data_IF_191781253462
#
_entry.id   IF_191781253462
#
_cell.length_a   1.000
_cell.length_b   1.000
_cell.length_c   1.000
_cell.angle_alpha   90.00
_cell.angle_beta   90.00
_cell.angle_gamma   90.00
#
_symmetry.space_group_name_H-M   'P 1'
#
loop_
_entity.id
_entity.type
_entity.pdbx_description
1 polymer ?
#
# COMPACT_ATOMS: atom_id res chain seq x y z
N UNK A 1 17.07 8.18 2.24
CA UNK A 1 16.86 6.28 2.34
C UNK A 1 16.38 6.76 1.03
N UNK A 2 16.66 5.26 0.29
CA UNK A 2 16.22 4.91 -1.13
C UNK A 2 14.98 5.01 -1.05
N UNK A 3 14.25 5.69 -1.32
CA UNK A 3 12.74 5.55 -1.50
C UNK A 3 12.09 4.23 -2.94
N UNK A 4 12.20 3.25 -1.96
CA UNK A 4 11.84 2.06 -2.91
C UNK A 4 9.97 2.46 -3.31
N UNK A 5 9.80 2.79 -4.52
CA UNK A 5 8.43 2.78 -4.45
C UNK A 5 7.41 1.29 -5.35
N UNK A 6 8.80 0.60 -5.34
CA UNK A 6 8.61 -0.92 -5.61
C UNK A 6 9.17 -2.23 -4.93
N UNK A 7 9.09 -2.16 -3.68
CA UNK A 7 9.95 -3.37 -3.04
C UNK A 7 8.88 -4.46 -3.55
N UNK A 8 10.03 -5.41 -3.75
CA UNK A 8 9.45 -6.67 -3.75
C UNK A 8 8.84 -7.67 -3.09
N UNK A 9 7.83 -8.78 -3.26
CA UNK A 9 7.22 -9.33 -2.06
C UNK A 9 8.04 -9.58 -0.70
N UNK A 10 9.10 -10.23 -1.27
CA UNK A 10 10.44 -10.82 -0.18
C UNK A 10 10.44 -9.08 0.92
N UNK A 11 10.90 -8.16 0.81
CA UNK A 11 10.78 -6.79 1.55
C UNK A 11 9.67 -6.68 2.54
N UNK A 12 8.19 -6.66 1.52
CA UNK A 12 7.45 -6.16 2.19
C UNK A 12 6.86 -7.48 3.62
N UNK A 13 7.12 -8.41 2.89
CA UNK A 13 7.01 -9.63 3.97
C UNK A 13 7.66 -9.30 5.66
N UNK A 14 8.61 -8.49 5.54
CA UNK A 14 9.96 -8.28 6.52
C UNK A 14 9.33 -6.58 6.99
N UNK A 15 7.82 -6.41 6.62
CA UNK A 15 7.82 -4.95 7.45
C UNK A 15 6.90 -4.71 8.74
N UNK A 16 7.52 -4.17 9.40
CA UNK A 16 6.72 -4.24 10.55
C UNK A 16 5.76 -3.10 10.48
N UNK A 17 4.55 -3.32 11.58
CA UNK A 17 3.60 -1.83 11.42
C UNK A 17 3.83 -0.57 11.07
N UNK A 18 5.12 0.36 11.54
CA UNK A 18 5.50 1.37 11.17
C UNK A 18 6.39 1.52 9.60
N UNK A 19 6.75 0.55 9.34
CA UNK A 19 7.67 0.18 8.08
C UNK A 19 6.09 0.14 7.32
N UNK A 20 5.18 -0.44 6.98
CA UNK A 20 4.17 -0.45 6.65
C UNK A 20 4.13 0.69 6.22
N UNK A 21 3.15 1.49 7.46
CA UNK A 21 2.68 2.66 7.72
C UNK A 21 3.46 3.97 6.48
N UNK A 22 5.05 3.52 6.98
CA UNK A 22 5.92 4.56 6.22
C UNK A 22 5.65 4.63 4.72
N UNK A 23 5.79 3.44 4.32
CA UNK A 23 4.97 2.66 2.98
C UNK A 23 4.26 3.26 2.47
N UNK A 24 3.18 2.75 3.36
CA UNK A 24 1.77 3.78 2.47
C UNK A 24 1.58 5.36 2.27
N UNK A 25 2.68 6.00 3.34
CA UNK A 25 2.52 7.55 2.91
C UNK A 25 3.88 7.85 2.05
N UNK A 26 4.27 6.82 1.69
CA UNK A 26 5.47 6.76 0.98
C UNK A 26 4.97 6.78 -1.11
N UNK A 27 4.03 5.88 -0.98
CA UNK A 27 3.32 5.63 -2.25
C UNK A 27 2.48 6.95 -2.09
N UNK A 28 1.59 7.59 -1.16
CA UNK A 28 0.54 8.77 -1.06
C UNK A 28 1.18 9.71 -1.68
N UNK A 29 2.51 10.03 -0.90
CA UNK A 29 3.13 11.22 -1.63
C UNK A 29 3.70 11.38 -2.97
N UNK A 30 4.08 9.89 -3.61
CA UNK A 30 4.05 9.85 -5.51
C UNK A 30 3.24 9.72 -5.53
N UNK A 31 1.95 9.20 -5.47
CA UNK A 31 1.03 9.43 -6.32
C UNK A 31 0.43 11.22 -6.52
N UNK A 32 0.40 11.69 -5.31
CA UNK A 32 -0.21 13.16 -5.09
C UNK A 32 0.90 14.01 -5.55
N UNK A 33 2.59 13.90 -5.64
CA UNK A 33 3.05 14.21 -6.55
C UNK A 33 2.97 14.33 -8.38
N UNK A 34 2.28 13.16 -8.29
CA UNK A 34 1.72 13.01 -9.77
C UNK A 34 0.37 13.75 -10.17
N UNK A 35 -0.32 13.71 -9.08
CA UNK A 35 -1.44 14.62 -9.50
C UNK A 35 -1.29 15.69 -9.18
N UNK A 36 -0.54 16.37 -8.23
CA UNK A 36 0.03 17.80 -8.42
C UNK A 36 0.70 18.09 -9.97
N UNK A 37 1.63 17.22 -10.64
CA UNK A 37 1.84 17.57 -11.94
C UNK A 37 1.23 17.76 -12.80
N UNK A 38 -0.16 17.33 -12.72
CA UNK A 38 -1.55 18.00 -13.58
C UNK A 38 -1.88 16.63 -14.05
N UNK A 39 -1.41 15.21 -14.05
CA UNK A 39 -1.34 13.90 -14.46
C UNK A 39 -3.54 13.84 -13.58
N UNK A 40 -3.80 13.29 -14.28
CA UNK A 40 -5.27 12.49 -13.99
C UNK A 40 -5.03 11.25 -13.26
N UNK A 41 -5.75 10.52 -12.54
CA UNK A 41 -5.87 9.08 -12.34
C UNK A 41 -5.99 8.05 -12.87
N UNK A 42 -6.61 8.30 -14.13
CA UNK A 42 -6.57 7.46 -15.16
C UNK A 42 -5.48 7.43 -15.84
N UNK A 43 -4.78 8.77 -16.47
CA UNK A 43 -3.36 9.20 -16.93
C UNK A 43 -2.63 8.47 -16.07
N UNK A 44 -2.43 8.12 -14.96
CA UNK A 44 -1.28 7.26 -14.18
C UNK A 44 -1.94 5.67 -13.84
N UNK A 45 -2.81 5.06 -13.80
CA UNK A 45 -3.37 4.32 -13.97
C UNK A 45 -3.09 3.47 -15.40
N UNK A 46 -3.18 4.58 -16.72
CA UNK A 46 -2.65 4.04 -17.65
C UNK A 46 -0.92 3.49 -18.44
N UNK A 47 -0.15 3.83 -17.59
CA UNK A 47 1.27 4.65 -17.14
C UNK A 47 1.38 3.18 -16.02
N UNK A 48 1.06 3.33 -15.07
CA UNK A 48 1.64 2.27 -14.34
C UNK A 48 0.33 2.45 -13.18
N UNK A 49 0.69 0.74 -12.48
CA UNK A 49 -0.31 0.96 -11.18
C UNK A 49 0.76 0.76 -10.16
N UNK A 50 0.33 1.91 -9.17
CA UNK A 50 0.75 2.39 -8.01
C UNK A 50 1.12 1.88 -6.76
N UNK A 51 -0.35 0.53 -6.94
CA UNK A 51 -0.85 -0.09 -5.96
C UNK A 51 -0.75 -1.46 -6.39
N UNK A 52 0.04 -2.34 -7.17
CA UNK A 52 0.04 -3.49 -7.29
C UNK A 52 0.98 -4.58 -6.71
N UNK A 53 2.28 -3.47 -5.68
CA UNK A 53 2.97 -4.14 -4.99
C UNK A 53 2.46 -4.57 -3.90
N UNK A 54 1.16 -4.24 -3.88
CA UNK A 54 0.27 -3.98 -1.79
C UNK A 54 -0.89 -5.45 -2.45
N UNK A 55 -1.13 -5.54 -3.67
CA UNK A 55 -2.01 -6.60 -3.97
C UNK A 55 -1.82 -7.90 -2.89
N UNK A 56 -0.89 -8.30 -2.71
CA UNK A 56 -1.26 -9.68 -2.32
C UNK A 56 -1.05 -9.93 -1.04
N UNK A 57 -1.06 -8.38 -0.17
CA UNK A 57 -0.80 -8.31 0.66
C UNK A 57 -1.58 -7.88 1.60
N UNK A 58 -2.73 -7.28 1.01
CA UNK A 58 -3.98 -6.87 1.70
C UNK A 58 -5.18 -7.84 1.32
N UNK A 59 -6.25 -8.02 2.31
CA UNK A 59 -7.58 -8.47 2.21
C UNK A 59 -8.82 -7.67 1.28
N UNK A 60 -9.03 -8.34 0.51
CA UNK A 60 -10.18 -8.02 -0.72
C UNK A 60 -10.88 -6.95 -0.25
N UNK A 61 -11.36 -7.29 0.74
CA UNK A 61 -12.36 -5.78 1.86
C UNK A 61 -12.05 -4.61 1.74
N UNK A 62 -10.10 -4.88 2.05
CA UNK A 62 -9.77 -3.53 2.42
C UNK A 62 -8.60 -2.72 1.30
N UNK A 63 -8.68 -3.47 0.21
CA UNK A 63 -8.46 -2.87 -1.06
C UNK A 63 -8.92 -1.57 -1.42
N UNK A 64 -10.10 -1.76 -1.53
CA UNK A 64 -10.96 -0.44 -2.07
C UNK A 64 -10.98 0.68 -0.87
N UNK A 65 -10.49 0.54 0.45
CA UNK A 65 -10.36 1.45 1.42
C UNK A 65 -8.75 2.03 1.32
N UNK A 66 -7.80 1.53 1.03
CA UNK A 66 -6.66 1.94 0.60
C UNK A 66 -6.89 2.50 -0.78
N UNK A 67 -7.48 2.07 -1.96
CA UNK A 67 -7.38 3.02 -3.01
C UNK A 67 -7.82 4.25 -2.75
N UNK A 68 -9.36 4.43 -2.38
CA UNK A 68 -9.90 5.90 -1.71
C UNK A 68 -9.13 6.35 -1.14
N UNK A 69 -8.23 6.01 0.02
CA UNK A 69 -7.68 6.51 0.76
C UNK A 69 -6.39 7.46 0.01
N UNK A 70 -5.54 6.41 -1.08
CA UNK A 70 -4.65 6.84 -1.42
C UNK A 70 -4.91 8.17 -2.54
N UNK A 71 -5.79 7.74 -3.36
CA UNK A 71 -6.59 9.23 -4.09
C UNK A 71 -7.08 10.46 -3.50
N UNK A 72 -7.79 9.83 -2.18
CA UNK A 72 -8.31 11.42 -1.62
C UNK A 72 -6.68 11.83 -0.31
N UNK A 73 -5.99 11.26 -0.61
CA UNK A 73 -4.71 11.66 0.77
C UNK A 73 -5.34 11.44 1.87
N UNK A 74 -5.98 10.43 2.39
CA UNK A 74 -6.71 10.23 3.32
C UNK A 74 -5.71 9.48 4.38
N UNK A 75 -4.96 10.38 5.04
CA UNK A 75 -4.09 10.29 6.40
C UNK A 75 -4.81 9.48 8.18
N UNK A 76 -6.01 9.74 7.96
CA UNK A 76 -6.24 9.29 9.25
C UNK A 76 -5.73 7.59 10.10
N UNK A 77 -5.39 8.18 11.22
CA UNK A 77 -5.36 6.94 12.15
C UNK A 77 -5.90 5.83 12.09
N UNK A 78 -7.37 5.95 12.25
CA UNK A 78 -8.41 5.36 11.64
C UNK A 78 -8.03 4.62 9.87
N UNK A 79 -7.76 5.02 9.60
CA UNK A 79 -7.85 4.60 7.89
C UNK A 79 -6.55 3.41 7.65
N UNK A 80 -5.25 4.03 8.80
CA UNK A 80 -4.05 3.10 8.77
C UNK A 80 -3.76 2.04 9.44
N UNK A 81 -5.04 2.12 10.53
CA UNK A 81 -4.99 1.08 11.54
C UNK A 81 -5.68 0.07 10.56
N UNK A 82 -7.02 0.06 10.46
CA UNK A 82 -7.83 -0.80 9.41
C UNK A 82 -6.57 -1.49 7.85
N UNK A 83 -5.42 -0.60 7.40
CA UNK A 83 -4.58 -1.23 6.41
C UNK A 83 -3.94 -2.29 7.28
N UNK A 84 -3.13 -1.55 7.99
CA UNK A 84 -2.51 -2.08 8.95
C UNK A 84 -2.43 -3.86 9.27
N UNK A 85 -4.03 -3.36 10.23
CA UNK A 85 -4.76 -4.69 10.74
C UNK A 85 -4.86 -6.13 9.42
N UNK A 86 -5.33 -5.30 8.24
CA UNK A 86 -5.40 -6.33 6.86
C UNK A 86 -3.96 -6.87 6.87
N UNK A 87 -3.10 -6.08 6.46
CA UNK A 87 -2.13 -6.47 6.15
C UNK A 87 -1.28 -7.57 7.05
N UNK A 88 -1.24 -7.39 8.63
CA UNK A 88 -1.36 -8.17 9.41
C UNK A 88 -1.75 -9.67 8.91
N UNK A 89 -3.13 -9.32 9.00
CA UNK A 89 -4.01 -10.80 9.07
C UNK A 89 -3.63 -11.23 7.43
N UNK A 90 -3.30 -10.86 6.15
CA UNK A 90 -2.64 -11.53 5.37
C UNK A 90 -1.19 -12.21 5.32
N UNK A 91 -0.27 -11.28 6.20
CA UNK A 91 1.22 -11.98 6.49
C UNK A 91 0.84 -13.34 7.37
N UNK A 92 0.30 -12.82 8.37
CA UNK A 92 -0.19 -14.34 9.51
C UNK A 92 -0.83 -15.17 8.61
N UNK A 93 -1.39 -15.02 7.26
CA UNK A 93 -1.83 -16.59 6.87
C UNK A 93 -1.22 -16.36 6.13
N UNK A 94 -0.24 -16.05 5.49
CA UNK A 94 0.84 -16.39 4.08
C UNK A 94 1.51 -17.29 4.91
N UNK A 95 2.05 -16.55 6.64
CA UNK A 95 2.92 -17.49 7.11
C UNK A 95 2.67 -19.22 7.63
N UNK A 96 1.20 -18.82 7.92
CA UNK A 96 0.74 -20.24 8.60
C UNK A 96 0.71 -21.27 7.43
N UNK A 97 0.19 -20.73 5.69
CA UNK A 97 0.12 -21.73 4.79
C UNK A 97 1.88 -22.33 4.53
N UNK A 98 2.89 -21.41 4.35
CA UNK A 98 3.99 -21.87 4.24
C UNK A 98 4.99 -22.91 5.55
N UNK A 99 4.40 -22.61 6.26
CA UNK A 99 4.73 -23.32 7.37
C UNK A 99 4.45 -25.11 7.86
N UNK A 100 3.74 -25.73 6.88
CA UNK A 100 3.87 -26.97 6.79
C UNK A 100 4.25 -27.84 5.53
#
# INVERSE_FOLDING_TARGET
>A
MTKNLKPSSQEILKFNNEDFKNYIFLLQDNLQEKLKSGLTIDEILDIEDPFESLEPFLPEEVYPIMVLAMINNIRSDTVLDALTEGFNNKINDYKKKNAK
#
